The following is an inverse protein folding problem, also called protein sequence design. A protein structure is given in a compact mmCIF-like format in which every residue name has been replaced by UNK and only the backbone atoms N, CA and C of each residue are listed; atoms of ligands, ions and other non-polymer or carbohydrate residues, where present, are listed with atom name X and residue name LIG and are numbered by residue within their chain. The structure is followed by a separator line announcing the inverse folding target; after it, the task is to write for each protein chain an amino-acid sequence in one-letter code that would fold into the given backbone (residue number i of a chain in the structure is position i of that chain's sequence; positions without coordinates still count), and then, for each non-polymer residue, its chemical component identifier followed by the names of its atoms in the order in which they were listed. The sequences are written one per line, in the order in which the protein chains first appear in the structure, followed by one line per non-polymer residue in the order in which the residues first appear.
data_IF_156490007916
#
_entry.id   IF_156490007916
#
_cell.length_a   1.000
_cell.length_b   1.000
_cell.length_c   1.000
_cell.angle_alpha   90.00
_cell.angle_beta   90.00
_cell.angle_gamma   90.00
#
_symmetry.space_group_name_H-M   'P 1'
#
loop_
_entity.id
_entity.type
_entity.pdbx_description
1 polymer ?
#
# COMPACT_ATOMS: atom_id res chain seq x y z
N UNK A 1 7.34 -13.54 -17.28
CA UNK A 1 7.35 -14.78 -16.36
C UNK A 1 8.35 -13.84 -15.12
N UNK A 2 7.63 -13.35 -13.94
CA UNK A 2 8.35 -12.61 -13.10
C UNK A 2 7.84 -13.75 -11.54
N UNK A 3 9.16 -14.46 -11.10
CA UNK A 3 9.01 -15.64 -10.09
C UNK A 3 8.20 -14.85 -9.00
N UNK A 4 7.01 -14.89 -8.52
CA UNK A 4 6.53 -14.45 -6.97
C UNK A 4 7.16 -14.83 -6.25
N UNK A 5 8.10 -13.45 -5.37
CA UNK A 5 8.67 -14.13 -4.23
C UNK A 5 7.22 -13.54 -3.80
N UNK A 6 7.50 -15.44 -2.29
CA UNK A 6 6.43 -15.74 -1.50
C UNK A 6 6.96 -14.53 -0.32
N UNK A 7 6.04 -13.30 -0.22
CA UNK A 7 6.04 -12.14 1.00
C UNK A 7 5.85 -13.80 2.40
N UNK A 8 6.63 -13.87 2.98
CA UNK A 8 6.12 -14.73 4.69
C UNK A 8 5.55 -13.77 5.19
N UNK A 9 4.43 -13.44 5.26
CA UNK A 9 3.90 -12.81 6.33
C UNK A 9 3.71 -13.48 7.64
N UNK A 10 4.18 -13.38 8.89
CA UNK A 10 3.99 -13.23 10.57
C UNK A 10 2.89 -14.66 10.64
N UNK A 11 3.16 -15.54 12.18
CA UNK A 11 2.28 -16.44 12.10
C UNK A 11 0.78 -16.21 11.57
N UNK A 12 0.59 -17.46 10.84
CA UNK A 12 -1.01 -17.60 10.26
C UNK A 12 -1.86 -17.84 11.08
N UNK A 13 -2.76 -16.90 11.08
CA UNK A 13 -4.14 -17.19 12.05
C UNK A 13 -4.73 -18.38 11.55
N UNK A 14 -4.15 -19.55 12.22
CA UNK A 14 -4.95 -20.89 11.99
C UNK A 14 -6.26 -20.81 11.76
N UNK A 15 -7.14 -20.34 10.58
CA UNK A 15 -8.71 -20.91 10.27
C UNK A 15 -8.80 -22.29 10.61
N UNK A 16 -9.80 -22.90 11.24
CA UNK A 16 -10.27 -23.86 11.47
C UNK A 16 -10.04 -24.54 9.91
N UNK A 17 -10.09 -26.09 9.85
CA UNK A 17 -10.12 -27.27 8.85
C UNK A 17 -11.69 -27.11 8.23
N UNK A 18 -12.18 -25.78 7.78
CA UNK A 18 -13.77 -26.00 7.51
C UNK A 18 -13.27 -25.61 5.72
N UNK A 19 -13.70 -26.81 5.03
CA UNK A 19 -14.19 -27.00 3.93
C UNK A 19 -15.10 -25.82 3.12
N UNK A 20 -15.25 -24.63 2.35
CA UNK A 20 -16.41 -23.84 2.30
C UNK A 20 -16.16 -23.79 0.72
N UNK A 21 -17.86 -23.66 0.38
CA UNK A 21 -17.87 -23.79 -0.78
C UNK A 21 -18.81 -22.75 -1.29
N UNK A 22 -18.19 -21.52 -1.92
CA UNK A 22 -19.39 -20.46 -2.66
C UNK A 22 -19.59 -20.66 -4.01
N UNK A 23 -21.08 -20.31 -3.85
CA UNK A 23 -21.98 -20.64 -5.25
C UNK A 23 -22.04 -18.68 -5.70
N UNK A 24 -21.53 -18.37 -6.77
CA UNK A 24 -21.64 -17.19 -7.05
C UNK A 24 -21.14 -16.94 -8.61
N UNK A 25 -21.62 -15.67 -8.91
CA UNK A 25 -21.34 -14.73 -10.20
C UNK A 25 -19.72 -14.66 -10.19
N UNK A 26 -19.04 -15.12 -10.15
CA UNK A 26 -17.49 -14.89 -10.52
C UNK A 26 -17.29 -13.35 -11.24
N UNK A 27 -16.25 -12.51 -10.70
CA UNK A 27 -15.81 -11.76 -11.73
C UNK A 27 -14.18 -12.02 -12.21
N UNK A 28 -13.63 -12.58 -13.28
CA UNK A 28 -12.82 -12.67 -13.24
C UNK A 28 -11.70 -11.74 -14.07
N UNK A 29 -11.00 -10.52 -13.47
CA UNK A 29 -10.65 -9.76 -13.84
C UNK A 29 -9.32 -9.87 -14.79
N UNK A 30 -9.25 -11.24 -14.44
CA UNK A 30 -7.31 -11.49 -15.44
C UNK A 30 -8.32 -11.94 -16.98
N UNK A 31 -9.28 -12.71 -17.11
CA UNK A 31 -10.36 -12.92 -18.47
C UNK A 31 -10.93 -11.83 -18.69
N UNK A 32 -11.47 -10.98 -18.03
CA UNK A 32 -12.11 -9.79 -18.34
C UNK A 32 -13.99 -10.87 -18.65
N UNK A 33 -13.82 -11.29 -17.68
CA UNK A 33 -15.96 -12.28 -17.97
C UNK A 33 -16.00 -12.35 -16.68
N UNK A 34 -17.48 -12.22 -16.50
CA UNK A 34 -18.12 -12.75 -15.59
C UNK A 34 -18.94 -14.45 -15.71
N UNK A 35 -18.97 -15.07 -14.69
CA UNK A 35 -19.43 -16.65 -15.41
C UNK A 35 -19.84 -16.86 -13.78
N UNK A 36 -21.39 -17.70 -13.84
CA UNK A 36 -21.17 -18.81 -12.57
C UNK A 36 -20.36 -19.71 -11.96
N UNK A 37 -19.68 -20.50 -10.83
CA UNK A 37 -18.75 -20.56 -10.55
C UNK A 37 -19.21 -21.07 -8.90
N UNK A 38 -18.39 -21.75 -8.86
CA UNK A 38 -17.89 -22.90 -7.37
C UNK A 38 -16.74 -22.53 -6.72
N UNK A 39 -16.59 -21.70 -5.78
CA UNK A 39 -15.09 -21.35 -5.39
C UNK A 39 -15.50 -22.25 -4.45
N UNK A 40 -14.02 -23.06 -3.78
CA UNK A 40 -13.85 -23.80 -3.06
C UNK A 40 -12.67 -23.17 -2.40
N UNK A 41 -12.81 -23.36 -0.96
CA UNK A 41 -11.93 -22.55 0.17
C UNK A 41 -11.81 -23.76 1.25
N UNK A 42 -10.32 -24.04 1.89
CA UNK A 42 -10.00 -24.52 2.11
C UNK A 42 -8.83 -24.08 3.05
N UNK A 43 -8.70 -24.15 4.69
CA UNK A 43 -7.81 -23.63 5.45
C UNK A 43 -7.49 -21.75 5.23
N UNK A 44 -8.60 -21.08 4.70
CA UNK A 44 -8.66 -19.78 3.98
C UNK A 44 -8.00 -19.73 2.75
N UNK A 45 -7.50 -20.93 1.88
CA UNK A 45 -6.68 -20.23 0.91
C UNK A 45 -7.91 -21.03 0.04
N UNK A 46 -8.30 -20.04 -1.22
CA UNK A 46 -9.12 -20.76 -2.36
C UNK A 46 -8.02 -22.14 -3.16
N UNK A 47 -8.82 -22.89 -2.90
CA UNK A 47 -8.53 -24.42 -3.93
C UNK A 47 -8.71 -24.89 -4.92
N UNK A 48 -9.67 -24.42 -5.71
CA UNK A 48 -10.54 -24.41 -6.94
C UNK A 48 -11.51 -23.36 -6.99
N UNK A 49 -11.48 -23.28 -8.37
CA UNK A 49 -12.55 -22.38 -8.91
C UNK A 49 -13.01 -23.10 -10.67
N UNK A 50 -13.84 -23.24 -10.31
CA UNK A 50 -14.84 -24.27 -11.52
C UNK A 50 -15.96 -23.32 -11.89
N UNK A 51 -16.37 -23.84 -13.18
CA UNK A 51 -17.28 -23.07 -13.94
C UNK A 51 -18.49 -24.24 -13.79
N UNK A 52 -19.73 -23.44 -13.44
CA UNK A 52 -20.90 -24.20 -13.11
C UNK A 52 -22.59 -23.84 -13.36
N UNK A 53 -22.83 -24.61 -14.25
CA UNK A 53 -24.39 -24.31 -14.52
C UNK A 53 -25.40 -24.32 -13.15
N UNK A 54 -25.01 -24.91 -12.40
CA UNK A 54 -25.88 -24.86 -11.40
C UNK A 54 -25.94 -23.97 -10.05
N UNK A 55 -25.01 -22.76 -10.59
CA UNK A 55 -25.14 -21.47 -10.22
C UNK A 55 -25.92 -20.66 -10.92
N UNK A 56 -26.93 -20.09 -10.30
CA UNK A 56 -28.14 -19.15 -10.72
C UNK A 56 -27.75 -18.16 -11.31
N UNK A 57 -28.21 -17.63 -11.91
CA UNK A 57 -28.12 -15.93 -12.57
C UNK A 57 -28.47 -14.94 -11.66
N UNK A 58 -28.80 -15.29 -10.48
CA UNK A 58 -29.81 -14.14 -9.71
C UNK A 58 -28.53 -14.28 -7.75
N UNK A 59 -27.43 -14.99 -8.14
CA UNK A 59 -26.74 -15.40 -7.31
C UNK A 59 -25.56 -14.13 -6.97
N UNK A 60 -25.51 -13.66 -5.81
CA UNK A 60 -24.55 -12.81 -5.88
C UNK A 60 -23.11 -12.91 -6.38
N UNK A 61 -22.34 -11.92 -6.46
CA UNK A 61 -21.38 -11.87 -7.54
C UNK A 61 -20.03 -11.97 -6.29
N UNK A 62 -18.92 -12.48 -7.18
CA UNK A 62 -17.47 -12.65 -5.90
C UNK A 62 -16.23 -12.15 -6.78
N UNK A 63 -15.65 -11.33 -6.31
CA UNK A 63 -14.88 -10.87 -6.22
C UNK A 63 -13.26 -10.68 -5.78
N UNK A 64 -11.98 -10.46 -5.84
CA UNK A 64 -11.09 -9.98 -5.42
C UNK A 64 -11.35 -8.83 -4.30
N UNK A 65 -11.22 -8.61 -3.23
CA UNK A 65 -11.16 -7.43 -2.32
C UNK A 65 -10.62 -6.19 -2.43
N UNK A 66 -11.14 -4.97 -2.03
CA UNK A 66 -10.25 -3.84 -2.76
C UNK A 66 -9.31 -3.82 -1.72
N UNK A 67 -8.48 -2.97 -2.71
CA UNK A 67 -6.47 -2.53 -2.31
C UNK A 67 -7.05 -0.65 -2.48
N UNK A 68 -7.01 -0.07 -1.13
CA UNK A 68 -7.06 1.06 -1.50
C UNK A 68 -5.52 1.53 -1.20
N UNK A 69 -5.28 2.23 -2.50
CA UNK A 69 -4.33 1.76 -3.02
C UNK A 69 -3.26 3.38 -2.24
N UNK A 70 -3.70 4.50 -1.44
CA UNK A 70 -3.23 5.74 -1.09
C UNK A 70 -4.08 6.10 -0.14
N UNK A 71 -3.91 5.47 1.72
CA UNK A 71 -4.42 6.17 2.58
C UNK A 71 -3.69 6.55 3.72
N UNK A 72 -3.81 7.41 4.63
CA UNK A 72 -3.58 8.08 5.94
C UNK A 72 -4.40 7.26 6.91
N UNK A 73 -3.79 6.19 7.48
CA UNK A 73 -4.58 5.97 8.35
C UNK A 73 -5.00 6.79 9.92
N UNK A 74 -4.16 7.27 10.24
CA UNK A 74 -4.25 8.50 11.59
C UNK A 74 -5.33 9.49 11.15
N UNK A 75 -5.19 10.06 9.88
CA UNK A 75 -6.58 10.98 9.18
C UNK A 75 -7.96 10.11 9.96
N UNK A 76 -8.31 8.88 9.84
CA UNK A 76 -9.71 8.56 10.31
C UNK A 76 -9.48 8.10 11.77
N UNK A 77 -8.54 9.24 12.66
CA UNK A 77 -8.38 8.44 14.13
C UNK A 77 -8.58 7.86 14.70
N UNK A 78 -7.95 6.64 14.11
CA UNK A 78 -7.96 5.04 14.19
C UNK A 78 -6.66 4.37 14.58
N UNK A 79 -6.58 3.77 15.13
CA UNK A 79 -5.23 2.83 15.22
C UNK A 79 -5.70 1.80 13.61
N UNK A 80 -4.66 0.84 13.46
CA UNK A 80 -4.87 0.22 12.51
C UNK A 80 -5.48 -0.79 12.62
N UNK A 81 -5.25 -1.71 13.82
CA UNK A 81 -6.35 -2.59 13.92
C UNK A 81 -8.10 -2.43 13.99
N UNK A 82 -8.24 -1.21 14.56
CA UNK A 82 -10.14 -0.99 14.01
C UNK A 82 -10.08 -0.05 12.67
N UNK A 83 -9.24 0.59 11.89
CA UNK A 83 -9.46 0.90 10.69
C UNK A 83 -9.53 -0.70 9.34
N UNK A 84 -8.91 -1.38 10.15
CA UNK A 84 -9.20 -2.79 9.53
C UNK A 84 -10.62 -3.17 9.74
N UNK A 85 -11.26 -3.34 10.88
CA UNK A 85 -12.47 -3.38 11.37
C UNK A 85 -13.69 -2.54 10.71
N UNK A 86 -13.27 -1.40 10.48
CA UNK A 86 -14.09 -0.42 9.80
C UNK A 86 -14.05 -0.96 8.27
N UNK A 87 -12.88 -1.14 7.92
CA UNK A 87 -12.42 -1.10 6.27
C UNK A 87 -13.51 -2.29 5.76
N UNK A 88 -13.08 -3.36 6.51
CA UNK A 88 -13.35 -4.63 5.77
C UNK A 88 -14.91 -4.61 5.09
N UNK A 89 -15.60 -4.44 6.01
CA UNK A 89 -16.77 -4.56 6.42
C UNK A 89 -17.47 -3.71 4.57
N UNK A 90 -16.82 -2.70 4.18
CA UNK A 90 -17.24 -2.32 2.68
C UNK A 90 -16.62 -3.07 1.38
N UNK A 91 -15.37 -4.14 1.88
CA UNK A 91 -14.49 -5.10 1.04
C UNK A 91 -13.01 -4.45 0.98
N UNK A 92 -12.74 -3.64 1.18
CA UNK A 92 -11.55 -3.03 1.76
C UNK A 92 -10.77 -4.40 2.05
N UNK A 93 -9.51 -5.31 1.72
CA UNK A 93 -8.74 -6.36 2.27
C UNK A 93 -7.31 -5.58 2.74
N UNK A 94 -7.29 -4.44 1.83
CA UNK A 94 -5.58 -4.28 1.54
C UNK A 94 -5.49 -2.86 1.79
N UNK A 95 -4.40 -2.27 2.35
CA UNK A 95 -4.33 -0.83 2.00
C UNK A 95 -2.66 -0.68 1.66
N UNK A 96 -2.66 0.60 1.01
CA UNK A 96 -0.93 0.55 0.67
C UNK A 96 -0.95 2.68 1.90
N UNK A 97 -0.39 2.43 2.69
CA UNK A 97 -0.41 3.77 3.79
C UNK A 97 1.08 4.10 4.17
N UNK A 98 0.75 5.67 4.60
CA UNK A 98 2.18 6.46 4.24
C UNK A 98 1.60 6.65 5.97
N UNK A 99 2.87 6.47 6.89
CA UNK A 99 2.12 6.48 8.04
C UNK A 99 3.18 7.96 9.08
N UNK A 100 3.50 9.15 7.99
CA UNK A 100 4.32 10.12 8.12
C UNK A 100 2.96 11.22 8.94
N UNK A 101 1.74 10.96 9.30
CA UNK A 101 1.29 11.51 10.26
C UNK A 101 1.72 11.85 12.08
N UNK A 102 1.82 10.33 12.00
CA UNK A 102 1.79 10.07 13.60
C UNK A 102 3.70 9.70 13.68
N UNK A 103 4.50 10.03 12.32
CA UNK A 103 6.09 10.27 12.35
C UNK A 103 6.18 11.72 12.26
N UNK A 104 5.37 12.65 12.58
CA UNK A 104 5.44 14.16 12.14
C UNK A 104 5.63 14.58 14.11
N UNK A 105 4.84 13.36 14.46
CA UNK A 105 4.60 13.68 16.13
C UNK A 105 5.55 12.70 17.23
N UNK A 106 6.20 11.22 16.80
CA UNK A 106 6.89 10.53 17.26
C UNK A 106 7.58 10.06 16.73
N UNK A 107 7.93 10.48 15.17
CA UNK A 107 9.33 10.01 14.86
C UNK A 107 9.22 8.46 14.14
N UNK A 108 10.18 7.52 14.18
CA UNK A 108 10.46 6.40 14.07
C UNK A 108 9.76 5.59 14.58
N UNK A 109 9.20 6.08 16.27
CA UNK A 109 8.61 5.30 17.22
C UNK A 109 7.26 4.69 16.58
N UNK A 110 6.66 6.24 16.24
CA UNK A 110 5.18 6.35 15.46
C UNK A 110 4.89 5.11 14.52
N UNK A 111 5.87 4.94 13.49
CA UNK A 111 5.54 4.07 12.34
C UNK A 111 5.99 2.68 13.15
N UNK A 112 6.93 2.34 13.95
CA UNK A 112 6.77 0.98 14.97
C UNK A 112 5.12 0.60 15.56
N UNK A 113 4.93 2.14 16.17
CA UNK A 113 3.33 1.77 16.40
C UNK A 113 2.60 1.13 15.68
N UNK A 114 2.50 1.60 14.31
CA UNK A 114 1.39 1.39 13.62
C UNK A 114 1.50 0.05 12.99
N UNK A 115 2.99 -0.18 12.72
CA UNK A 115 3.32 -1.85 12.32
C UNK A 115 2.85 -2.74 13.63
N UNK A 116 3.03 -2.63 14.83
CA UNK A 116 2.73 -3.52 15.80
C UNK A 116 1.24 -3.43 15.94
N UNK A 117 0.40 -2.74 15.76
CA UNK A 117 -1.15 -2.70 15.91
C UNK A 117 -1.66 -3.36 14.44
N UNK A 118 -0.73 -3.33 13.58
CA UNK A 118 -1.28 -3.59 12.29
C UNK A 118 -1.23 -5.45 12.18
N UNK A 119 -0.07 -5.68 12.96
CA UNK A 119 0.53 -7.27 13.09
C UNK A 119 -0.89 -7.86 13.55
N UNK A 120 -1.99 -7.22 14.67
CA UNK A 120 -3.00 -7.54 15.65
C UNK A 120 -3.77 -8.43 15.09
N UNK A 121 -4.59 -7.99 13.58
CA UNK A 121 -5.52 -8.06 12.58
C UNK A 121 -5.26 -8.89 11.23
N UNK A 122 -5.81 -10.08 10.76
CA UNK A 122 -5.33 -10.37 9.47
C UNK A 122 -6.12 -9.76 8.50
N UNK A 123 -5.46 -8.39 8.39
CA UNK A 123 -5.83 -7.35 7.34
C UNK A 123 -4.25 -7.03 6.79
N UNK A 124 -4.13 -6.65 5.24
CA UNK A 124 -3.07 -6.52 4.52
C UNK A 124 -3.04 -5.04 4.59
N UNK A 125 -1.65 -5.02 5.38
CA UNK A 125 -0.99 -3.52 5.53
C UNK A 125 0.24 -3.51 4.70
N UNK A 126 0.50 -2.77 3.52
CA UNK A 126 1.35 -2.50 3.11
C UNK A 126 2.02 -0.58 3.60
N UNK A 127 2.42 -0.72 4.58
CA UNK A 127 3.35 0.50 5.26
C UNK A 127 4.52 0.79 4.27
N UNK A 128 4.39 2.24 4.09
CA UNK A 128 5.93 3.25 3.78
C UNK A 128 6.83 3.22 4.80
N UNK A 129 8.05 3.60 4.41
CA UNK A 129 8.86 4.66 4.83
C UNK A 129 8.30 6.09 4.86
N UNK A 130 7.81 7.09 6.14
CA UNK A 130 7.95 7.97 5.60
C UNK A 130 9.17 8.90 5.22
N UNK A 131 8.86 9.20 3.75
CA UNK A 131 9.92 10.04 3.23
C UNK A 131 10.45 11.83 3.62
N UNK A 132 9.24 12.12 4.28
CA UNK A 132 9.33 14.03 4.45
C UNK A 132 8.59 13.97 5.36
N UNK A 133 9.15 13.76 6.66
CA UNK A 133 9.21 14.73 8.11
C UNK A 133 10.14 15.25 8.83
N UNK A 134 9.68 16.70 9.16
CA UNK A 134 7.98 17.02 8.60
C UNK A 134 8.38 17.49 6.98
N UNK A 135 7.24 17.99 6.34
CA UNK A 135 6.74 17.97 4.88
C UNK A 135 8.18 19.51 4.77
N UNK A 136 8.25 20.10 4.94
CA UNK A 136 8.63 21.66 4.99
C UNK A 136 10.02 21.09 5.91
N UNK A 137 10.85 21.91 5.49
CA UNK A 137 12.21 22.50 6.44
C UNK A 137 11.81 23.17 7.24
N UNK A 138 11.01 24.53 7.34
CA UNK A 138 10.36 25.88 8.03
C UNK A 138 9.22 25.01 9.04
N UNK A 139 8.51 23.77 9.18
CA UNK A 139 7.58 23.64 9.69
C UNK A 139 8.14 23.09 11.42
N UNK A 140 7.45 23.27 12.05
CA UNK A 140 7.78 22.60 13.38
C UNK A 140 6.85 21.43 13.40
N UNK A 141 7.92 20.52 13.74
CA UNK A 141 7.51 18.50 14.08
C UNK A 141 7.80 18.18 15.45
N UNK A 142 6.91 17.61 16.06
CA UNK A 142 7.02 16.69 17.23
C UNK A 142 8.72 15.50 16.66
N UNK A 143 8.96 15.38 15.68
CA UNK A 143 10.16 14.78 15.44
C UNK A 143 10.68 15.08 13.92
N UNK A 144 11.72 14.21 13.18
CA UNK A 144 12.13 14.50 12.02
C UNK A 144 13.00 13.14 11.57
N UNK A 145 12.75 12.95 10.25
CA UNK A 145 13.47 11.55 9.92
C UNK A 145 14.36 12.37 8.71
N UNK A 146 15.88 12.18 8.98
CA UNK A 146 16.67 12.29 7.92
C UNK A 146 16.77 10.63 7.33
N UNK A 147 18.13 10.97 6.05
CA UNK A 147 18.20 9.47 5.75
C UNK A 147 18.99 9.12 6.17
N UNK A 148 19.53 8.66 7.46
CA UNK A 148 19.53 7.39 8.02
C UNK A 148 18.76 7.12 8.28
N UNK A 149 18.22 7.56 9.50
CA UNK A 149 16.63 7.40 10.02
C UNK A 149 15.49 6.56 8.91
N UNK A 150 15.20 7.08 7.66
CA UNK A 150 14.43 6.64 6.67
C UNK A 150 15.08 5.25 5.94
N UNK A 151 16.35 4.99 6.14
CA UNK A 151 16.99 3.80 5.44
C UNK A 151 16.83 2.81 6.63
N UNK A 152 17.10 3.79 7.78
CA UNK A 152 16.81 2.53 9.10
C UNK A 152 15.56 1.53 8.95
N UNK A 153 14.34 2.48 8.73
CA UNK A 153 12.86 1.73 8.74
C UNK A 153 13.01 1.22 7.06
N UNK A 154 13.49 1.81 6.07
CA UNK A 154 13.27 0.52 4.95
C UNK A 154 14.02 -0.54 4.66
N UNK A 155 14.61 -0.52 5.86
CA UNK A 155 15.71 -2.42 6.34
C UNK A 155 14.56 -3.47 6.73
N UNK A 156 13.39 -2.41 7.89
CA UNK A 156 12.49 -3.40 8.18
C UNK A 156 11.62 -4.27 7.08
N UNK A 157 11.67 -5.67 7.21
CA UNK A 157 10.63 -6.31 6.27
C UNK A 157 9.36 -5.83 5.91
N UNK A 158 8.95 -5.55 7.22
CA UNK A 158 7.47 -5.00 7.05
C UNK A 158 7.48 -3.56 6.49
N UNK A 159 8.19 -3.08 6.10
CA UNK A 159 8.00 -1.27 5.21
C UNK A 159 8.02 -1.97 3.81
N UNK A 160 7.51 -1.68 2.66
CA UNK A 160 7.30 -2.16 1.91
C UNK A 160 7.99 -1.22 0.39
N UNK A 161 7.95 0.30 0.92
CA UNK A 161 8.18 1.24 0.30
C UNK A 161 8.87 2.52 0.85
N UNK A 162 9.20 3.23 -0.26
CA UNK A 162 9.39 4.32 0.48
C UNK A 162 8.05 5.75 0.20
N UNK A 163 7.59 6.00 0.92
CA UNK A 163 6.02 6.62 0.67
C UNK A 163 6.35 8.02 0.29
N UNK A 164 5.07 8.80 0.02
CA UNK A 164 4.99 9.84 -1.06
C UNK A 164 6.51 10.99 -0.61
N UNK A 165 6.78 11.17 -1.70
CA UNK A 165 8.08 11.99 -1.94
C UNK A 165 7.30 13.62 -2.13
N UNK A 166 7.08 13.87 -0.92
CA UNK A 166 5.88 15.38 -1.04
C UNK A 166 7.19 16.20 -1.23
N UNK A 167 8.36 16.69 -1.24
CA UNK A 167 9.65 17.53 -1.58
C UNK A 167 9.89 17.39 -2.99
N UNK A 168 8.99 17.27 -3.41
CA UNK A 168 9.42 17.40 -4.86
C UNK A 168 10.40 18.27 -5.72
N UNK A 169 9.99 19.57 -5.32
CA UNK A 169 10.68 20.58 -5.23
C UNK A 169 12.22 20.62 -5.15
N UNK A 170 12.36 19.99 -4.17
CA UNK A 170 13.72 19.33 -3.72
C UNK A 170 14.29 18.31 -4.74
N UNK A 171 13.80 17.33 -5.20
CA UNK A 171 14.23 16.44 -5.87
C UNK A 171 14.72 17.26 -7.25
N UNK A 172 13.53 18.22 -8.12
CA UNK A 172 13.73 19.17 -9.18
C UNK A 172 14.96 19.60 -9.09
N UNK A 173 15.66 19.95 -8.10
CA UNK A 173 16.70 21.02 -7.88
C UNK A 173 18.04 19.99 -7.07
N UNK A 174 17.86 18.52 -6.96
CA UNK A 174 18.97 17.65 -6.43
C UNK A 174 19.12 18.23 -4.66
N UNK A 175 18.17 18.01 -3.88
CA UNK A 175 18.29 18.36 -2.48
C UNK A 175 18.95 17.00 -1.80
N UNK A 176 20.13 16.84 -1.39
CA UNK A 176 20.72 16.21 -0.95
C UNK A 176 19.90 15.07 0.10
N UNK A 177 19.43 15.33 0.63
CA UNK A 177 18.26 14.41 1.99
C UNK A 177 17.49 13.87 1.32
N UNK A 178 17.01 14.41 -0.21
CA UNK A 178 15.94 13.63 -0.61
C UNK A 178 16.20 12.57 -1.72
N UNK A 179 17.93 13.10 -2.32
CA UNK A 179 18.41 12.04 -3.28
C UNK A 179 18.94 10.84 -2.21
N UNK A 180 19.32 11.00 -1.17
CA UNK A 180 19.66 9.98 -0.16
C UNK A 180 18.63 9.25 0.35
N UNK A 181 17.53 9.79 0.50
CA UNK A 181 16.45 8.67 0.65
C UNK A 181 16.16 8.06 -0.45
N UNK A 182 15.78 8.91 -1.73
CA UNK A 182 15.42 8.07 -2.60
C UNK A 182 16.34 6.65 -3.28
N UNK A 183 18.23 7.12 -2.78
CA UNK A 183 19.05 6.04 -3.39
C UNK A 183 19.25 4.88 -2.61
N UNK A 184 18.38 4.95 -1.21
CA UNK A 184 18.56 4.47 -0.48
C UNK A 184 17.64 3.04 -0.26
N UNK A 185 16.25 3.55 -0.77
CA UNK A 185 14.82 2.73 -1.21
C UNK A 185 15.47 2.19 -2.30
N UNK A 186 16.09 2.63 -3.69
CA UNK A 186 16.81 2.44 -4.64
C UNK A 186 17.39 0.90 -4.53
N UNK A 187 18.37 1.33 -3.54
CA UNK A 187 18.97 -0.07 -3.01
C UNK A 187 19.30 -1.11 -2.32
N UNK A 188 17.93 -0.97 -1.75
CA UNK A 188 16.95 -2.05 -0.71
C UNK A 188 15.83 -2.72 -1.72
N UNK A 189 16.10 -2.61 -2.75
CA UNK A 189 15.01 -2.86 -4.02
C UNK A 189 13.76 -2.41 -3.95
N UNK A 190 13.17 -1.75 -3.12
CA UNK A 190 11.73 -0.53 -2.60
C UNK A 190 11.25 -0.18 -3.60
N UNK A 191 10.11 0.25 -4.10
CA UNK A 191 9.56 1.54 -4.89
C UNK A 191 9.57 2.89 -4.27
N UNK A 192 9.82 3.52 -4.72
CA UNK A 192 9.18 4.98 -4.16
C UNK A 192 8.46 5.80 -4.76
N UNK A 193 7.52 6.42 -3.52
CA UNK A 193 5.92 6.65 -4.07
C UNK A 193 6.14 8.04 -4.32
N UNK A 194 5.47 8.94 -5.19
CA UNK A 194 5.73 10.12 -5.49
C UNK A 194 4.41 11.25 -4.63
N UNK A 195 4.33 12.56 -4.20
CA UNK A 195 3.38 13.35 -4.60
C UNK A 195 3.93 14.76 -4.90
N UNK A 196 3.17 14.83 -6.22
CA UNK A 196 3.98 16.36 -7.18
C UNK A 196 2.83 16.69 -7.59
N UNK A 197 1.28 17.45 -6.55
CA UNK A 197 0.31 18.03 -7.82
C UNK A 197 0.54 18.75 -8.60
N UNK A 198 -0.46 18.78 -9.96
CA UNK A 198 0.48 19.20 -10.90
C UNK A 198 1.41 19.45 -11.69
N UNK A 199 2.08 18.81 -11.40
CA UNK A 199 3.71 18.57 -12.49
C UNK A 199 3.90 18.29 -13.41
N UNK A 200 4.09 18.65 -14.55
CA UNK A 200 3.90 18.17 -15.86
C UNK A 200 4.92 18.08 -16.84
N UNK A 201 5.35 17.59 -18.01
CA UNK A 201 5.89 17.60 -19.18
C UNK A 201 7.56 17.44 -18.86
N UNK A 202 8.43 18.66 -19.04
CA UNK A 202 9.91 18.16 -18.74
C UNK A 202 10.39 17.96 -17.17
N UNK A 203 9.58 18.71 -16.16
CA UNK A 203 9.51 18.97 -15.42
C UNK A 203 9.07 17.39 -14.16
N UNK A 204 7.92 16.95 -14.63
CA UNK A 204 7.64 15.60 -14.34
C UNK A 204 8.48 14.45 -14.65
N UNK A 205 9.28 14.33 -16.10
CA UNK A 205 10.09 13.44 -16.33
C UNK A 205 11.18 13.45 -15.74
N UNK A 206 11.84 14.61 -15.08
CA UNK A 206 12.62 14.89 -14.26
C UNK A 206 12.66 14.05 -12.76
N UNK A 207 11.51 14.38 -12.16
CA UNK A 207 11.15 14.01 -11.22
C UNK A 207 11.08 12.16 -11.33
N UNK A 208 10.47 11.65 -11.80
CA UNK A 208 10.37 10.17 -12.42
C UNK A 208 11.63 10.26 -12.71
N UNK A 209 12.39 10.70 -13.75
CA UNK A 209 13.94 9.92 -13.80
C UNK A 209 14.86 10.51 -12.02
N UNK A 210 14.78 10.68 -11.30
CA UNK A 210 15.37 10.67 -10.01
C UNK A 210 14.96 9.36 -9.41
N UNK A 211 13.83 8.02 -9.79
CA UNK A 211 13.78 7.32 -9.16
C UNK A 211 12.79 6.80 -8.44
N UNK A 212 11.16 7.97 -8.90
CA UNK A 212 9.72 7.72 -8.84
C UNK A 212 9.50 6.58 -9.39
N UNK A 213 8.58 5.89 -8.81
CA UNK A 213 7.94 4.86 -9.18
C UNK A 213 6.37 4.92 -10.13
N UNK A 214 5.86 6.08 -8.77
CA UNK A 214 4.39 5.93 -8.63
C UNK A 214 3.98 7.49 -8.47
N UNK A 215 2.87 8.11 -8.81
CA UNK A 215 2.30 9.00 -7.89
C UNK A 215 1.22 9.03 -8.03
N UNK A 216 0.34 10.02 -6.99
CA UNK A 216 -1.06 9.55 -7.11
C UNK A 216 -1.98 10.77 -6.75
N UNK A 217 -1.28 11.88 -7.00
CA UNK A 217 -1.64 13.59 -6.87
C UNK A 217 -2.67 13.99 -8.83
N UNK A 218 -2.47 12.85 -9.23
CA UNK A 218 -2.95 13.29 -10.75
C UNK A 218 -4.38 13.71 -10.53
N UNK A 219 -5.11 14.78 -10.70
CA UNK A 219 -5.65 15.46 -11.46
C UNK A 219 -6.48 15.16 -12.03
N UNK A 220 -6.10 15.25 -13.28
CA UNK A 220 -6.55 15.01 -14.92
C UNK A 220 -5.99 13.63 -15.49
N UNK A 221 -6.76 13.89 -16.54
CA UNK A 221 -6.37 12.19 -17.52
C UNK A 221 -4.92 12.98 -17.77
N UNK A 222 -4.97 13.82 -18.29
CA UNK A 222 -3.60 14.31 -19.14
C UNK A 222 -2.43 14.24 -18.26
N UNK A 223 -2.89 14.60 -17.12
CA UNK A 223 -1.89 14.09 -15.52
C UNK A 223 -1.13 13.11 -15.67
N UNK A 224 -2.33 12.38 -15.61
CA UNK A 224 -2.03 10.92 -15.07
C UNK A 224 -1.36 10.00 -16.81
N UNK A 225 -2.04 10.58 -17.76
CA UNK A 225 -0.95 10.40 -19.46
C UNK A 225 0.25 10.51 -19.29
N UNK A 226 0.79 11.57 -18.86
CA UNK A 226 2.53 12.05 -19.31
C UNK A 226 3.06 11.25 -18.47
#
# INVERSE_FOLDING_TARGET
FAATKKVQFGETCTFPNMTNTIHAQLVDLHRRRIYPAEVSIEGGIICSIRESDHVPASAGYILPGFVDAHVHIESSMLPPAEFARLAVVHGTVATVSDPHEIANVLGAEGVSFMLDDASRVPFKFCFGAPSCVPATTFETAGAALDAPAVEHLLRNPAIGYLSEMMNFPGVLHGDAECMAKIAAARRLGKPVDGHAPGLRGEDARRYFGAGISTDHECFTYDEGWE
#
